data_IF_943210070808
#
_entry.id   IF_943210070808
#
_cell.length_a   1.000
_cell.length_b   1.000
_cell.length_c   1.000
_cell.angle_alpha   90.00
_cell.angle_beta   90.00
_cell.angle_gamma   90.00
#
_symmetry.space_group_name_H-M   'P 1'
#
loop_
_entity.id
_entity.type
_entity.pdbx_description
1 polymer ?
#
# COMPACT_ATOMS: atom_id res chain seq x y z
N UNK A 1 -3.84 2.84 14.13
CA UNK A 1 -3.79 2.24 12.63
C UNK A 1 -4.30 0.60 13.34
N UNK A 2 -4.78 -0.04 12.46
CA UNK A 2 -4.84 -1.77 12.56
C UNK A 2 -4.00 -2.67 12.87
N UNK A 3 -4.05 -3.36 13.42
CA UNK A 3 -2.58 -4.34 13.65
C UNK A 3 -2.44 -5.58 12.41
N UNK A 4 -4.00 -5.30 11.37
CA UNK A 4 -3.82 -6.45 10.34
C UNK A 4 -2.33 -6.43 9.49
N UNK A 5 -1.87 -7.60 9.49
CA UNK A 5 -0.64 -7.74 8.98
C UNK A 5 -1.27 -8.97 7.89
N UNK A 6 -0.47 -8.26 6.33
CA UNK A 6 -0.85 -9.15 4.91
C UNK A 6 0.04 -10.53 4.61
N UNK A 7 1.28 -10.38 5.35
CA UNK A 7 2.11 -10.84 5.17
C UNK A 7 2.08 -12.18 4.82
N UNK A 8 1.52 -13.19 5.42
CA UNK A 8 1.48 -14.46 5.07
C UNK A 8 0.49 -14.73 3.98
N UNK A 9 -0.67 -14.19 3.84
CA UNK A 9 -1.58 -14.55 2.33
C UNK A 9 -0.63 -13.53 1.40
N UNK A 10 0.17 -12.72 1.51
CA UNK A 10 0.91 -12.55 0.34
C UNK A 10 2.07 -12.89 -0.01
N UNK A 11 2.63 -13.75 0.82
CA UNK A 11 3.88 -14.53 0.63
C UNK A 11 3.18 -16.03 -0.04
N UNK A 12 2.23 -16.08 0.47
CA UNK A 12 1.35 -17.45 -0.95
C UNK A 12 1.32 -17.25 -2.36
N UNK A 13 1.52 -16.01 -2.72
CA UNK A 13 1.51 -15.72 -4.45
C UNK A 13 1.95 -15.56 -5.15
N UNK A 14 2.61 -16.79 -5.05
CA UNK A 14 3.97 -17.56 -6.02
C UNK A 14 3.35 -17.67 -7.58
N UNK A 15 1.64 -17.68 -7.79
CA UNK A 15 1.11 -17.65 -8.65
C UNK A 15 0.86 -16.40 -9.52
N UNK A 16 1.18 -15.07 -9.13
CA UNK A 16 1.20 -14.04 -9.86
C UNK A 16 2.92 -14.07 -10.33
N UNK A 17 2.24 -13.14 -11.92
CA UNK A 17 3.16 -12.92 -13.15
C UNK A 17 3.76 -11.39 -12.45
N UNK A 18 3.12 -10.34 -11.72
CA UNK A 18 3.21 -8.87 -11.84
C UNK A 18 2.19 -8.33 -10.98
N UNK A 19 2.70 -7.29 -10.43
CA UNK A 19 1.74 -6.33 -9.65
C UNK A 19 1.32 -5.06 -10.36
N UNK A 20 -0.10 -4.68 -9.85
CA UNK A 20 -0.56 -3.31 -10.41
C UNK A 20 -1.30 -3.24 -8.91
N UNK A 21 -0.45 -1.64 -9.10
CA UNK A 21 -1.24 -0.69 -7.83
C UNK A 21 -1.78 -0.07 -8.68
N UNK A 22 -3.38 0.17 -8.62
CA UNK A 22 -4.22 1.23 -9.13
C UNK A 22 -4.36 2.24 -8.59
N UNK A 23 -4.13 3.87 -8.51
CA UNK A 23 -4.58 4.86 -8.13
C UNK A 23 -5.69 5.01 -8.10
N UNK A 24 -6.59 5.37 -6.76
CA UNK A 24 -7.62 5.18 -6.28
C UNK A 24 -7.61 6.62 -5.41
N UNK A 25 -8.60 7.43 -5.18
CA UNK A 25 -8.90 8.36 -4.21
C UNK A 25 -8.31 8.16 -3.19
N UNK A 26 -7.80 7.14 -2.28
CA UNK A 26 -7.09 7.90 -0.99
C UNK A 26 -5.59 8.07 -1.27
N UNK A 27 -5.28 9.34 -0.26
CA UNK A 27 -3.74 9.66 0.31
C UNK A 27 -3.07 8.58 1.06
N UNK A 28 -1.83 8.33 0.79
CA UNK A 28 -1.04 8.02 2.34
C UNK A 28 -0.90 8.61 2.91
N UNK A 29 -1.30 7.99 4.39
CA UNK A 29 -1.74 8.73 5.61
C UNK A 29 -0.44 9.34 6.07
N UNK A 30 -0.60 10.63 6.58
CA UNK A 30 0.18 11.51 6.72
C UNK A 30 1.26 11.07 7.69
N UNK A 31 0.86 10.02 8.39
CA UNK A 31 1.86 10.08 9.34
C UNK A 31 2.88 8.72 8.69
N UNK A 32 2.68 7.97 7.59
CA UNK A 32 3.75 7.47 7.22
C UNK A 32 4.62 8.42 6.16
N UNK A 33 5.09 9.77 6.28
CA UNK A 33 5.68 9.99 5.79
C UNK A 33 6.01 11.68 6.90
N UNK A 34 6.11 11.29 7.95
CA UNK A 34 5.98 12.24 9.19
C UNK A 34 5.42 13.46 9.47
N UNK A 35 4.53 13.50 9.09
CA UNK A 35 3.18 14.77 9.33
C UNK A 35 2.41 14.06 10.33
N UNK A 36 2.01 14.96 11.13
CA UNK A 36 0.60 15.05 12.25
C UNK A 36 -0.35 15.55 11.54
N UNK A 37 -1.55 14.86 11.72
CA UNK A 37 -2.69 14.78 10.84
C UNK A 37 -3.44 16.32 10.78
N UNK A 38 -2.61 17.15 10.12
CA UNK A 38 -3.17 18.32 9.36
C UNK A 38 -4.56 18.06 8.60
N UNK A 39 -4.85 16.93 7.88
CA UNK A 39 -5.77 16.78 7.09
C UNK A 39 -6.52 16.21 8.40
N UNK A 40 -7.66 17.43 8.79
CA UNK A 40 -8.94 16.80 9.46
C UNK A 40 -9.99 16.21 9.06
N UNK A 41 -10.13 15.79 7.86
CA UNK A 41 -11.00 15.03 6.97
C UNK A 41 -10.19 13.73 6.21
N UNK A 42 -10.65 12.72 6.30
CA UNK A 42 -9.34 11.25 5.92
C UNK A 42 -10.97 10.79 5.27
N UNK A 43 -11.61 10.98 5.51
CA UNK A 43 -13.30 10.49 4.21
C UNK A 43 -12.69 9.80 3.11
N UNK A 44 -11.51 10.04 2.72
CA UNK A 44 -11.09 9.31 1.73
C UNK A 44 -9.94 8.76 1.32
N UNK A 45 -8.94 8.40 2.43
CA UNK A 45 -8.25 6.89 3.57
C UNK A 45 -8.49 6.19 3.81
N UNK A 46 -8.67 5.39 3.00
CA UNK A 46 -8.33 3.30 3.36
C UNK A 46 -7.80 3.09 4.00
N UNK A 47 -7.14 2.90 5.37
CA UNK A 47 -6.45 2.41 6.17
C UNK A 47 -6.12 0.65 5.82
N UNK A 48 -6.83 -0.02 5.15
CA UNK A 48 -7.11 -1.43 5.25
C UNK A 48 -6.21 -1.70 3.91
N UNK A 49 -6.28 -0.41 2.46
CA UNK A 49 -5.77 -0.70 1.70
C UNK A 49 -4.31 -0.29 1.54
N UNK A 50 -3.79 1.03 2.15
CA UNK A 50 -2.59 1.10 2.68
C UNK A 50 -2.02 0.28 3.74
N UNK A 51 -2.03 -0.54 4.75
CA UNK A 51 -1.64 -1.68 4.84
C UNK A 51 -1.04 -2.68 3.91
N UNK A 52 -2.30 -3.02 3.55
CA UNK A 52 -1.92 -4.03 2.04
C UNK A 52 -1.18 -3.50 1.19
N UNK A 53 -1.12 -2.59 0.50
CA UNK A 53 -0.01 -1.90 -0.45
C UNK A 53 1.22 -1.79 0.15
N UNK A 54 1.33 -1.40 1.34
CA UNK A 54 2.54 -1.53 2.19
C UNK A 54 3.36 -2.80 2.48
N UNK A 55 2.51 -4.19 2.67
CA UNK A 55 2.55 -5.53 2.80
C UNK A 55 3.42 -5.72 1.35
N UNK A 56 2.45 -5.68 0.28
CA UNK A 56 2.83 -5.72 -0.96
C UNK A 56 4.80 -5.04 -1.53
N UNK A 57 4.75 -4.42 -1.36
CA UNK A 57 5.91 -3.29 -1.39
C UNK A 57 7.22 -3.90 -0.76
N UNK A 58 6.93 -4.16 0.70
CA UNK A 58 7.81 -5.21 1.54
C UNK A 58 7.89 -6.46 1.24
N UNK A 59 7.08 -7.16 0.66
CA UNK A 59 7.29 -8.65 0.14
C UNK A 59 8.14 -8.50 -1.24
N UNK A 60 8.41 -7.29 -2.10
CA UNK A 60 8.84 -7.73 -3.03
C UNK A 60 10.48 -8.17 -3.06
N UNK A 61 11.02 -7.63 -2.09
CA UNK A 61 12.43 -8.35 -1.78
C UNK A 61 12.35 -9.94 -1.63
N UNK A 62 11.56 -10.42 -1.08
CA UNK A 62 11.35 -12.20 -1.20
C UNK A 62 10.21 -12.73 -2.67
N UNK A 63 9.74 -11.77 -3.55
CA UNK A 63 8.48 -11.84 -4.19
C UNK A 63 9.70 -11.08 -5.93
N UNK A 64 10.08 -11.08 -6.59
CA UNK A 64 10.66 -10.53 -7.57
C UNK A 64 9.80 -10.22 -8.97
N UNK A 65 8.72 -9.58 -8.51
CA UNK A 65 7.77 -9.43 -9.25
C UNK A 65 7.46 -8.36 -9.99
N UNK A 66 7.60 -7.98 -11.15
CA UNK A 66 7.47 -6.58 -11.81
C UNK A 66 6.43 -6.05 -10.98
N UNK A 67 6.62 -4.55 -10.49
CA UNK A 67 4.98 -3.41 -9.63
C UNK A 67 5.12 -2.39 -10.39
N UNK A 68 4.13 -2.06 -11.14
CA UNK A 68 3.51 -1.29 -11.87
C UNK A 68 2.65 -0.02 -10.93
N UNK A 69 3.03 0.83 -10.64
CA UNK A 69 1.69 1.95 -10.29
C UNK A 69 1.38 2.94 -11.45
N UNK A 70 -0.19 3.02 -10.89
CA UNK A 70 -0.91 4.40 -11.90
C UNK A 70 -1.09 5.82 -11.13
N UNK A 71 -1.11 6.91 -11.51
CA UNK A 71 -0.83 7.97 -11.32
C UNK A 71 -1.45 8.71 -10.39
N UNK A 72 -1.86 8.00 -9.02
CA UNK A 72 -2.43 8.51 -7.94
C UNK A 72 -1.56 7.74 -6.26
N UNK A 73 -0.54 7.09 -6.61
CA UNK A 73 -0.13 5.95 -6.06
C UNK A 73 1.92 6.50 -5.50
N UNK A 74 2.05 7.31 -6.13
CA UNK A 74 3.84 7.53 -6.56
C UNK A 74 4.19 9.21 -5.92
N UNK A 75 3.18 9.46 -5.48
CA UNK A 75 3.01 10.91 -4.30
C UNK A 75 4.25 10.47 -3.23
N UNK A 76 5.52 10.40 -3.61
CA UNK A 76 6.72 10.47 -2.40
C UNK A 76 7.19 11.29 -2.30
#
# INVERSE_FOLDING_TARGET
>A
FSDKDFSEDIAQWDFLDGILISGSGPDIPPSFYGKNKEIENNDWMVDERFLFEKALIKNQRTMPLPVWGSVADFRC
#
